data_IF_696450030549
#
_entry.id   IF_696450030549
#
_cell.length_a   1.000
_cell.length_b   1.000
_cell.length_c   1.000
_cell.angle_alpha   90.00
_cell.angle_beta   90.00
_cell.angle_gamma   90.00
#
_symmetry.space_group_name_H-M   'P 1'
#
loop_
_entity.id
_entity.type
_entity.pdbx_description
1 polymer ?
#
# COMPACT_ATOMS: atom_id res chain seq x y z
N UNK A 1 -8.95 -1.20 23.87
CA UNK A 1 -8.90 -2.84 23.27
C UNK A 1 -8.21 -2.72 21.86
N UNK A 2 -6.83 -3.10 21.92
CA UNK A 2 -6.19 -3.39 20.65
C UNK A 2 -7.44 -4.44 19.47
N UNK A 3 -7.80 -4.06 18.89
CA UNK A 3 -7.77 -5.44 17.53
C UNK A 3 -6.96 -5.94 17.28
N UNK A 4 -6.82 -7.12 17.60
CA UNK A 4 -5.77 -8.30 17.97
C UNK A 4 -5.19 -8.12 16.57
N UNK A 5 -4.87 -7.53 15.36
CA UNK A 5 -4.08 -7.29 14.25
C UNK A 5 -2.67 -7.10 14.57
N UNK A 6 -1.86 -7.84 14.03
CA UNK A 6 -0.49 -7.51 13.79
C UNK A 6 -0.23 -6.43 12.63
N UNK A 7 0.75 -5.28 13.07
CA UNK A 7 0.86 -4.41 11.81
C UNK A 7 2.17 -4.77 10.66
N UNK A 8 2.14 -4.91 9.70
CA UNK A 8 3.04 -4.83 8.78
C UNK A 8 3.22 -3.84 8.02
N UNK A 9 4.27 -3.15 8.09
CA UNK A 9 5.11 -1.72 7.69
C UNK A 9 5.87 -2.00 6.37
N UNK A 10 5.42 -1.82 5.33
CA UNK A 10 6.61 -2.03 3.72
C UNK A 10 7.38 -0.89 4.15
N UNK A 11 8.19 -0.44 4.29
CA UNK A 11 9.44 0.69 3.48
C UNK A 11 9.66 0.18 1.99
N UNK A 12 9.41 1.42 1.71
CA UNK A 12 9.57 1.81 -0.08
C UNK A 12 10.57 2.80 -0.22
N UNK A 13 11.80 2.13 -1.02
CA UNK A 13 12.79 3.39 -1.31
C UNK A 13 14.09 3.20 -1.69
N UNK A 14 14.67 3.62 -1.99
CA UNK A 14 16.33 3.81 -2.23
C UNK A 14 17.08 4.05 -0.73
N UNK A 15 17.32 2.76 -0.38
CA UNK A 15 18.36 2.34 0.68
C UNK A 15 19.59 2.50 0.80
N UNK A 16 20.09 2.67 -0.61
CA UNK A 16 21.28 2.13 -0.88
C UNK A 16 21.95 3.75 -1.13
N UNK A 17 21.10 5.13 -1.90
CA UNK A 17 21.62 6.57 -2.35
C UNK A 17 21.47 6.87 -0.48
N UNK A 18 20.60 6.58 0.23
CA UNK A 18 20.83 7.29 1.40
C UNK A 18 22.02 7.16 2.47
N UNK A 19 22.98 6.16 1.93
CA UNK A 19 23.99 6.12 2.40
C UNK A 19 25.65 6.42 1.94
N UNK A 20 25.19 7.42 1.00
CA UNK A 20 26.43 8.22 -0.05
C UNK A 20 26.12 9.30 -0.41
N UNK A 21 25.42 10.04 0.77
CA UNK A 21 25.91 11.74 0.74
C UNK A 21 25.81 12.10 1.78
N UNK A 22 26.35 13.56 1.22
CA UNK A 22 27.13 14.35 2.47
C UNK A 22 26.47 15.32 2.69
N UNK A 23 25.47 15.55 2.33
CA UNK A 23 24.04 17.00 2.58
C UNK A 23 23.70 16.79 3.96
N UNK A 24 23.76 17.67 4.68
CA UNK A 24 22.76 17.77 5.93
C UNK A 24 21.71 17.14 5.96
N UNK A 25 20.35 17.83 4.89
CA UNK A 25 19.46 17.27 4.61
C UNK A 25 18.75 15.64 4.57
N UNK A 26 19.53 15.22 3.78
CA UNK A 26 20.08 13.60 3.30
C UNK A 26 20.41 12.78 4.37
N UNK A 27 21.08 13.40 5.30
CA UNK A 27 21.68 13.04 6.73
C UNK A 27 20.42 12.81 7.53
N UNK A 28 19.47 13.86 7.29
CA UNK A 28 18.22 14.33 8.47
C UNK A 28 17.56 12.93 7.74
N UNK A 29 17.37 13.23 6.34
CA UNK A 29 16.29 11.96 6.07
C UNK A 29 16.64 10.53 6.65
N UNK A 30 17.71 9.74 6.29
CA UNK A 30 18.32 8.73 7.17
C UNK A 30 17.93 8.78 8.41
N UNK A 31 18.33 10.08 8.90
CA UNK A 31 18.02 9.83 10.65
C UNK A 31 16.58 9.25 10.80
N UNK A 32 15.54 10.20 10.04
CA UNK A 32 14.44 9.84 10.19
C UNK A 32 13.96 8.75 9.72
N UNK A 33 14.10 7.68 8.79
CA UNK A 33 14.02 6.57 8.68
C UNK A 33 14.65 5.53 9.09
N UNK A 34 15.90 5.64 10.09
CA UNK A 34 16.21 5.20 10.66
C UNK A 34 15.60 4.95 12.45
N UNK A 35 15.06 6.33 12.68
CA UNK A 35 14.01 6.04 13.90
C UNK A 35 13.25 5.65 13.64
N UNK A 36 12.11 6.24 12.26
CA UNK A 36 10.83 5.47 12.29
C UNK A 36 10.88 4.05 12.38
N UNK A 37 12.23 3.59 11.81
CA UNK A 37 12.20 1.88 11.60
C UNK A 37 12.25 1.32 13.06
N UNK A 38 13.19 1.56 13.83
CA UNK A 38 13.11 1.67 14.90
C UNK A 38 11.87 1.67 16.34
N UNK A 39 11.08 2.73 15.91
CA UNK A 39 10.25 2.79 16.40
C UNK A 39 9.12 1.79 16.47
N UNK A 40 9.06 1.34 14.71
CA UNK A 40 7.95 0.48 14.38
C UNK A 40 8.47 -1.00 14.90
N UNK A 41 9.56 -1.50 15.25
CA UNK A 41 10.02 -2.83 15.92
C UNK A 41 9.57 -2.60 17.34
N UNK A 42 10.20 -1.40 17.70
CA UNK A 42 9.69 -1.05 19.32
C UNK A 42 8.22 -1.27 19.57
N UNK A 43 7.81 -1.22 18.46
CA UNK A 43 6.01 -1.51 18.95
C UNK A 43 5.61 -2.80 18.33
N UNK A 44 6.45 -3.77 17.77
CA UNK A 44 6.31 -4.71 17.42
C UNK A 44 5.66 -5.33 15.84
N UNK A 45 6.06 -4.01 15.31
CA UNK A 45 5.43 -4.20 13.34
C UNK A 45 6.37 -5.20 12.91
N UNK A 46 6.31 -5.89 11.64
CA UNK A 46 6.79 -6.32 11.03
C UNK A 46 7.10 -5.22 9.76
N UNK A 47 8.45 -5.47 9.46
CA UNK A 47 9.17 -4.27 8.20
C UNK A 47 9.44 -5.01 7.27
N UNK A 48 8.81 -4.74 6.35
CA UNK A 48 9.05 -5.68 5.15
C UNK A 48 10.11 -3.95 4.43
N UNK A 49 11.36 -4.47 3.83
CA UNK A 49 11.78 -3.46 3.05
C UNK A 49 11.75 -4.11 1.76
N UNK A 50 10.94 -3.39 1.03
CA UNK A 50 10.95 -2.97 -0.53
C UNK A 50 12.19 -1.80 -1.12
N UNK A 51 12.68 -2.27 -1.81
CA UNK A 51 13.82 -1.29 -2.51
C UNK A 51 13.39 -0.76 -4.06
N UNK A 52 13.62 -0.07 -4.21
CA UNK A 52 13.20 0.90 -5.46
C UNK A 52 14.10 2.19 -5.49
N UNK A 53 14.20 2.64 -6.94
CA UNK A 53 14.30 3.87 -7.34
C UNK A 53 13.85 4.99 -6.60
N UNK A 54 14.16 6.35 -6.32
CA UNK A 54 13.65 7.20 -5.49
C UNK A 54 12.49 7.74 -5.92
N UNK A 55 12.69 7.88 -7.52
CA UNK A 55 11.47 8.45 -8.80
C UNK A 55 10.34 7.71 -8.82
N UNK A 56 10.80 5.71 -8.08
CA UNK A 56 9.46 5.07 -7.40
C UNK A 56 8.67 5.59 -6.73
N UNK A 57 8.91 5.57 -5.63
CA UNK A 57 9.08 5.96 -3.97
C UNK A 57 7.39 6.04 -3.70
N UNK A 58 6.85 7.11 -4.31
CA UNK A 58 5.68 7.84 -3.80
C UNK A 58 4.61 6.43 -4.50
N UNK A 59 5.23 6.57 -5.93
CA UNK A 59 4.09 5.14 -6.65
C UNK A 59 3.93 4.11 -6.42
N UNK A 60 5.14 3.53 -5.74
CA UNK A 60 5.21 2.53 -5.57
C UNK A 60 4.60 2.60 -3.60
N UNK A 61 4.87 2.74 -2.87
CA UNK A 61 4.10 3.10 -2.04
C UNK A 61 2.90 3.05 -1.65
N UNK A 62 1.93 3.48 -2.85
CA UNK A 62 0.60 3.33 -2.89
C UNK A 62 -0.11 2.32 -3.53
N UNK A 63 1.33 1.38 -5.20
CA UNK A 63 0.58 0.26 -5.25
C UNK A 63 0.80 -1.03 -4.76
N UNK A 64 1.73 -0.64 -3.83
CA UNK A 64 2.36 -2.07 -3.09
C UNK A 64 1.25 -3.01 -2.45
N UNK A 65 0.04 -1.85 -1.91
CA UNK A 65 -1.63 -2.76 -1.44
C UNK A 65 -2.20 -3.89 -2.05
N UNK A 66 -1.78 -3.37 -3.37
CA UNK A 66 -2.74 -4.46 -4.58
C UNK A 66 -2.04 -6.01 -3.95
N UNK A 67 -0.56 -5.59 -3.85
CA UNK A 67 0.71 -7.02 -4.06
C UNK A 67 0.14 -7.85 -2.31
N UNK A 68 -0.45 -7.36 -1.64
CA UNK A 68 0.09 -7.93 -0.49
C UNK A 68 -0.35 -9.32 -0.11
N UNK A 69 -0.90 -10.28 -1.27
CA UNK A 69 -0.99 -11.47 -1.18
C UNK A 69 0.22 -12.01 -1.29
N UNK A 70 1.44 -11.22 -1.73
CA UNK A 70 2.56 -12.02 -2.17
C UNK A 70 3.56 -12.12 -0.96
N UNK A 71 3.32 -10.84 0.35
CA UNK A 71 4.05 -10.98 1.62
C UNK A 71 4.66 -12.09 1.92
N UNK A 72 5.71 -12.67 2.07
CA UNK A 72 6.33 -13.88 2.51
C UNK A 72 5.33 -14.34 3.93
N UNK A 73 5.70 -15.71 3.93
CA UNK A 73 4.63 -16.80 4.80
C UNK A 73 5.26 -16.76 6.13
N UNK A 74 6.42 -16.36 6.08
CA UNK A 74 7.14 -15.77 7.64
C UNK A 74 6.70 -15.08 8.23
N UNK A 75 5.45 -14.09 7.49
CA UNK A 75 5.00 -13.03 8.28
C UNK A 75 3.80 -13.57 8.01
N UNK A 76 3.26 -13.43 7.00
CA UNK A 76 1.77 -13.85 7.32
C UNK A 76 1.29 -14.99 6.37
N UNK A 77 0.58 -15.87 6.78
CA UNK A 77 0.30 -17.52 6.71
C UNK A 77 -0.84 -17.30 5.15
N UNK A 78 -1.08 -17.71 4.75
CA UNK A 78 -2.14 -17.78 2.90
C UNK A 78 -3.63 -17.73 3.92
N UNK A 79 -3.98 -18.33 5.16
CA UNK A 79 -5.28 -18.23 5.62
C UNK A 79 -5.59 -17.26 6.63
N UNK A 80 -4.31 -16.50 6.68
CA UNK A 80 -4.56 -15.38 7.56
C UNK A 80 -5.50 -13.78 6.68
N UNK A 81 -6.10 -13.28 7.37
CA UNK A 81 -6.79 -11.81 7.02
C UNK A 81 -5.78 -10.75 6.90
N UNK A 82 -6.00 -10.06 5.94
CA UNK A 82 -5.31 -9.15 5.62
C UNK A 82 -5.62 -7.91 5.13
N UNK A 83 -6.02 -6.97 6.40
CA UNK A 83 -6.42 -5.38 6.15
C UNK A 83 -5.33 -4.53 5.59
N UNK A 84 -5.80 -3.84 4.21
CA UNK A 84 -5.71 -2.70 3.48
C UNK A 84 -5.43 -1.38 3.57
N UNK A 85 -4.99 -0.26 4.05
CA UNK A 85 -5.60 0.80 3.61
C UNK A 85 -4.10 1.84 3.29
N UNK A 86 -4.83 3.32 3.12
CA UNK A 86 -3.91 4.37 2.99
C UNK A 86 -2.53 4.37 3.97
N UNK A 87 -1.96 4.90 3.38
CA UNK A 87 -0.52 4.85 4.88
C UNK A 87 -0.89 6.33 5.96
N UNK A 88 -1.90 7.28 5.49
CA UNK A 88 -2.51 8.19 5.98
C UNK A 88 -3.42 8.26 6.51
N UNK A 89 -4.22 6.79 6.37
CA UNK A 89 -6.07 6.63 7.29
C UNK A 89 -5.70 5.82 8.37
N UNK A 90 -6.06 6.49 9.55
CA UNK A 90 -6.18 5.43 10.62
C UNK A 90 -7.71 5.39 11.55
N UNK A 91 -7.76 4.04 11.05
CA UNK A 91 -9.65 3.35 12.14
C UNK A 91 -9.56 4.16 13.34
N UNK A 92 -10.54 4.58 13.35
CA UNK A 92 -11.08 5.43 14.51
C UNK A 92 -11.85 4.40 15.99
N UNK A 93 -12.50 3.49 15.15
CA UNK A 93 -13.66 2.69 15.55
C UNK A 93 -13.28 1.39 15.35
N UNK A 94 -13.02 0.39 16.65
CA UNK A 94 -12.58 -1.04 16.22
C UNK A 94 -13.77 -1.96 15.70
N UNK A 95 -15.06 -1.49 16.39
CA UNK A 95 -15.53 -2.60 16.17
C UNK A 95 -16.58 -2.48 14.34
N UNK A 96 -16.00 -1.60 13.54
CA UNK A 96 -16.38 -1.21 12.25
C UNK A 96 -15.25 -2.05 11.24
N UNK A 97 -14.22 -2.66 12.16
CA UNK A 97 -13.28 -3.22 11.40
C UNK A 97 -13.67 -4.97 11.60
N UNK A 98 -14.09 -5.21 12.82
CA UNK A 98 -14.55 -6.45 12.61
C UNK A 98 -15.21 -7.28 11.80
N UNK A 99 -14.97 -8.47 10.98
CA UNK A 99 -15.17 -9.46 9.91
C UNK A 99 -16.36 -8.92 10.60
N UNK A 100 -17.25 -9.24 9.26
CA UNK A 100 -19.00 -9.50 9.02
C UNK A 100 -18.89 -10.99 9.18
N UNK A 101 -20.12 -11.49 9.85
CA UNK A 101 -19.85 -13.03 10.22
C UNK A 101 -20.87 -13.39 8.87
N UNK A 102 -20.08 -14.09 8.44
CA UNK A 102 -21.31 -15.16 6.90
C UNK A 102 -20.34 -14.39 5.55
N UNK A 103 -19.60 -13.70 5.84
CA UNK A 103 -18.53 -13.06 4.66
C UNK A 103 -17.02 -13.44 4.57
N UNK A 104 -16.61 -13.07 3.47
CA UNK A 104 -15.14 -14.02 3.14
C UNK A 104 -14.53 -12.00 3.51
N UNK A 105 -14.95 -11.44 3.39
CA UNK A 105 -13.80 -9.87 3.99
C UNK A 105 -15.07 -8.70 3.91
N UNK A 106 -14.49 -7.53 3.53
CA UNK A 106 -15.73 -6.53 3.79
C UNK A 106 -14.54 -4.67 2.93
N UNK A 107 -15.16 -4.22 2.34
CA UNK A 107 -14.92 -2.94 1.77
C UNK A 107 -15.28 -1.77 2.78
N UNK A 108 -14.56 -0.94 2.86
CA UNK A 108 -14.89 0.23 3.81
C UNK A 108 -15.10 1.21 2.86
N UNK A 109 -16.29 2.46 3.05
CA UNK A 109 -16.21 3.38 2.34
C UNK A 109 -16.98 2.92 1.17
N UNK A 110 -17.04 1.58 0.94
CA UNK A 110 -17.32 1.27 -0.77
C UNK A 110 -18.14 1.78 -1.85
N UNK A 111 -18.89 3.22 -1.67
CA UNK A 111 -19.77 3.48 -2.20
C UNK A 111 -19.39 5.04 -2.69
N UNK A 112 -18.22 5.51 -2.15
CA UNK A 112 -17.67 6.92 -2.47
C UNK A 112 -17.19 7.53 -4.14
N UNK A 113 -17.10 6.72 -4.82
CA UNK A 113 -16.57 6.78 -5.92
C UNK A 113 -16.48 6.88 -7.04
N UNK A 114 -18.03 6.28 -7.16
CA UNK A 114 -18.52 6.42 -8.67
C UNK A 114 -18.44 5.08 -9.13
N UNK A 115 -18.55 5.44 -10.63
CA UNK A 115 -17.72 4.24 -11.61
C UNK A 115 -16.96 4.92 -12.89
N UNK A 116 -15.93 4.33 -13.23
CA UNK A 116 -15.06 4.25 -14.43
C UNK A 116 -15.32 2.93 -15.52
N UNK A 117 -14.49 3.80 -16.61
CA UNK A 117 -14.73 2.85 -17.92
C UNK A 117 -13.07 2.58 -18.05
N UNK A 118 -13.04 1.15 -18.39
CA UNK A 118 -11.87 0.50 -18.59
C UNK A 118 -12.02 -0.71 -19.43
N UNK A 119 -11.19 -1.35 -20.61
CA UNK A 119 -11.08 -2.19 -21.41
C UNK A 119 -12.80 -2.75 -21.98
N UNK A 120 -13.56 -1.74 -22.17
CA UNK A 120 -15.20 -1.86 -22.67
C UNK A 120 -15.93 -1.82 -21.39
N UNK A 121 -15.44 -2.32 -20.22
CA UNK A 121 -16.66 -2.44 -19.39
C UNK A 121 -16.42 -1.45 -17.97
N UNK A 122 -17.48 -1.24 -17.49
CA UNK A 122 -17.98 -0.33 -16.38
C UNK A 122 -17.46 -0.86 -15.44
N UNK A 123 -16.50 -0.54 -13.79
CA UNK A 123 -16.03 -1.22 -12.73
C UNK A 123 -16.79 0.13 -11.85
N UNK A 124 -17.32 -0.42 -10.67
CA UNK A 124 -17.33 0.27 -9.53
C UNK A 124 -15.50 0.17 -8.90
N UNK A 125 -15.50 1.86 -8.77
CA UNK A 125 -14.49 2.21 -7.93
C UNK A 125 -14.96 2.18 -6.34
N UNK A 126 -13.88 1.03 -6.25
CA UNK A 126 -13.31 0.87 -4.13
C UNK A 126 -12.55 1.98 -4.24
N UNK A 127 -12.93 2.63 -2.71
CA UNK A 127 -11.85 3.41 -2.12
C UNK A 127 -10.45 3.02 -2.10
N UNK A 128 -9.76 3.60 -1.64
CA UNK A 128 -8.07 3.43 -1.03
C UNK A 128 -8.68 3.47 0.26
N UNK A 129 -9.99 3.40 0.84
CA UNK A 129 -10.00 3.18 2.18
C UNK A 129 -9.40 1.26 2.75
N UNK A 130 -10.75 0.89 3.75
CA UNK A 130 -9.70 -0.17 4.58
C UNK A 130 -10.54 -1.17 3.45
N UNK A 131 -9.57 -2.52 3.44
CA UNK A 131 -10.31 -3.24 2.35
C UNK A 131 -9.70 -4.58 2.86
N UNK A 132 -10.24 -5.45 3.50
CA UNK A 132 -9.91 -7.19 3.92
C UNK A 132 -10.10 -8.06 3.63
N UNK A 133 -9.49 -8.93 3.03
CA UNK A 133 -9.46 -9.86 2.40
C UNK A 133 -8.55 -11.15 3.23
N UNK A 134 -9.01 -12.03 2.59
CA UNK A 134 -7.63 -13.35 3.21
C UNK A 134 -6.40 -13.12 2.45
N UNK A 135 -5.35 -13.74 2.74
CA UNK A 135 -3.85 -13.47 1.85
C UNK A 135 -4.05 -14.30 0.62
N UNK A 136 -4.81 -15.17 0.78
CA UNK A 136 -4.66 -16.27 -0.69
C UNK A 136 -5.56 -15.50 -1.83
N UNK A 137 -6.39 -15.34 -0.95
CA UNK A 137 -7.60 -14.46 -2.11
C UNK A 137 -6.85 -13.29 -2.59
N UNK A 138 -6.25 -12.18 -1.70
CA UNK A 138 -5.42 -11.12 -2.59
C UNK A 138 -4.43 -11.82 -3.19
N UNK A 139 -3.98 -12.44 -3.28
CA UNK A 139 -2.87 -13.24 -4.45
C UNK A 139 -3.29 -14.05 -5.59
N UNK A 140 -4.53 -14.35 -4.87
CA UNK A 140 -5.67 -15.08 -6.60
C UNK A 140 -6.14 -13.82 -7.35
N UNK A 141 -6.66 -13.06 -6.79
CA UNK A 141 -6.97 -11.69 -7.58
C UNK A 141 -5.97 -11.44 -8.54
N UNK A 142 -4.34 -11.87 -8.32
CA UNK A 142 -3.15 -11.14 -9.19
C UNK A 142 -3.02 -12.49 -10.18
N UNK A 143 -2.96 -13.58 -9.90
CA UNK A 143 -2.52 -14.59 -10.48
C UNK A 143 -3.58 -15.59 -11.47
N UNK A 144 -4.56 -15.11 -10.88
CA UNK A 144 -6.15 -15.79 -11.94
C UNK A 144 -6.57 -14.58 -12.95
N UNK A 145 -5.97 -13.33 -12.84
CA UNK A 145 -6.08 -11.71 -13.52
C UNK A 145 -6.35 -12.21 -14.88
N UNK A 146 -6.90 -10.98 -15.60
CA UNK A 146 -6.85 -11.08 -17.13
C UNK A 146 -5.29 -10.45 -17.31
N UNK A 147 -4.59 -9.69 -16.42
CA UNK A 147 -3.83 -8.51 -16.92
C UNK A 147 -2.68 -9.83 -17.07
N UNK A 148 -2.62 -10.48 -15.82
CA UNK A 148 -1.59 -11.67 -16.00
C UNK A 148 -1.88 -12.53 -17.44
N UNK A 149 -2.95 -13.04 -17.39
CA UNK A 149 -3.22 -14.09 -18.72
C UNK A 149 -2.73 -13.08 -20.19
N UNK A 150 -2.63 -11.64 -20.06
CA UNK A 150 -2.62 -11.07 -21.67
C UNK A 150 -0.81 -11.17 -21.35
N UNK A 151 -0.02 -10.79 -19.86
CA UNK A 151 1.32 -10.26 -19.98
C UNK A 151 1.67 -11.62 -20.26
N UNK A 152 1.21 -12.52 -19.57
CA UNK A 152 1.79 -14.33 -20.20
C UNK A 152 1.87 -14.32 -21.97
N UNK A 153 0.71 -14.36 -22.05
CA UNK A 153 0.44 -13.77 -23.31
C UNK A 153 1.79 -13.27 -25.00
N UNK A 154 1.73 -12.38 -24.23
CA UNK A 154 2.70 -11.03 -24.62
C UNK A 154 3.88 -11.61 -24.29
N UNK A 155 4.46 -12.25 -23.22
CA UNK A 155 5.91 -12.50 -23.36
C UNK A 155 6.57 -14.22 -23.84
N UNK A 156 5.51 -15.17 -24.22
CA UNK A 156 5.22 -15.83 -24.75
C UNK A 156 5.47 -16.00 -26.68
N UNK A 157 4.44 -14.58 -26.69
CA UNK A 157 4.71 -14.32 -28.30
C UNK A 157 6.57 -13.64 -28.80
N UNK A 158 6.71 -12.69 -27.85
CA UNK A 158 8.01 -12.41 -27.33
C UNK A 158 9.09 -13.22 -28.07
N UNK A 159 8.55 -14.75 -26.62
CA UNK A 159 10.21 -15.52 -26.94
C UNK A 159 9.78 -15.69 -28.31
N UNK A 160 8.80 -16.50 -29.35
CA UNK A 160 8.66 -16.74 -29.78
C UNK A 160 9.50 -16.39 -31.06
N UNK A 161 9.06 -14.63 -31.46
CA UNK A 161 9.50 -13.81 -32.11
C UNK A 161 11.24 -13.87 -32.32
N UNK A 162 12.04 -14.04 -30.58
CA UNK A 162 12.82 -14.02 -30.74
C UNK A 162 13.80 -15.34 -31.17
N UNK A 163 12.81 -16.42 -30.77
CA UNK A 163 13.09 -17.53 -31.27
C UNK A 163 13.29 -18.00 -32.82
N UNK A 164 12.74 -17.63 -33.59
CA UNK A 164 12.54 -16.88 -35.04
C UNK A 164 13.65 -16.12 -35.97
N UNK A 165 13.76 -15.07 -34.96
CA UNK A 165 15.04 -13.96 -35.78
C UNK A 165 16.57 -14.52 -35.75
N UNK A 166 16.87 -15.83 -35.34
CA UNK A 166 18.12 -16.13 -34.87
C UNK A 166 18.63 -16.39 -36.30
N UNK A 167 18.71 -15.11 -37.09
CA UNK A 167 19.87 -15.28 -38.25
C UNK A 167 20.92 -14.07 -37.81
N UNK A 168 21.74 -14.30 -37.38
CA UNK A 168 22.91 -13.48 -37.21
C UNK A 168 22.98 -12.27 -36.54
N UNK A 169 22.84 -12.43 -34.89
CA UNK A 169 23.81 -11.03 -34.10
C UNK A 169 24.06 -11.41 -32.73
N UNK A 170 25.14 -11.85 -32.36
CA UNK A 170 25.79 -12.00 -31.50
C UNK A 170 26.39 -11.05 -31.00
N UNK A 171 25.42 -10.59 -29.83
CA UNK A 171 26.39 -8.99 -28.60
C UNK A 171 25.20 -9.02 -27.09
N UNK A 172 25.85 -9.03 -26.65
CA UNK A 172 24.88 -8.48 -25.00
C UNK A 172 24.08 -8.99 -24.91
N UNK A 173 23.33 -8.72 -25.61
CA UNK A 173 21.17 -8.32 -25.51
C UNK A 173 20.99 -9.62 -24.84
N UNK A 174 21.21 -10.80 -25.67
CA UNK A 174 21.13 -11.90 -24.99
C UNK A 174 21.34 -12.27 -23.62
N UNK A 175 22.79 -12.24 -23.06
CA UNK A 175 23.15 -12.08 -21.55
C UNK A 175 22.00 -11.17 -20.40
N UNK A 176 21.71 -9.79 -21.40
CA UNK A 176 20.67 -8.81 -20.44
C UNK A 176 18.98 -9.58 -20.47
N UNK A 177 18.82 -10.31 -21.64
CA UNK A 177 17.65 -11.27 -21.38
C UNK A 177 17.48 -12.29 -20.34
N UNK A 178 18.49 -12.66 -20.15
CA UNK A 178 18.84 -13.86 -19.46
C UNK A 178 18.54 -13.69 -17.94
N UNK A 179 18.93 -12.71 -17.49
CA UNK A 179 19.20 -12.27 -16.38
C UNK A 179 17.57 -12.45 -15.06
N UNK A 180 16.79 -12.19 -15.48
CA UNK A 180 14.94 -12.94 -15.14
C UNK A 180 14.09 -12.54 -16.44
N UNK A 181 13.82 -13.72 -16.94
CA UNK A 181 12.77 -13.00 -18.18
C UNK A 181 11.45 -12.90 -17.50
N UNK A 182 10.94 -12.03 -17.82
CA UNK A 182 9.46 -11.47 -17.47
C UNK A 182 8.75 -12.89 -17.14
N UNK A 183 9.17 -13.87 -17.79
CA UNK A 183 8.30 -14.96 -17.98
C UNK A 183 8.61 -15.86 -16.96
N UNK A 184 9.33 -15.34 -16.44
CA UNK A 184 10.37 -16.56 -14.78
C UNK A 184 10.02 -15.51 -13.88
N UNK A 185 9.35 -14.46 -13.62
CA UNK A 185 8.61 -13.59 -12.85
C UNK A 185 7.36 -14.07 -12.60
N UNK A 186 6.71 -14.27 -13.99
CA UNK A 186 5.49 -14.47 -13.91
C UNK A 186 4.50 -15.66 -13.94
N UNK A 187 5.84 -16.83 -13.92
CA UNK A 187 5.61 -18.78 -14.09
C UNK A 187 6.09 -19.05 -12.66
N UNK A 188 7.11 -18.39 -12.07
CA UNK A 188 7.91 -19.38 -10.94
C UNK A 188 8.21 -18.33 -10.12
N UNK A 189 8.51 -17.13 -9.99
CA UNK A 189 8.74 -16.01 -8.65
C UNK A 189 8.00 -15.15 -8.56
N UNK A 190 6.95 -15.95 -7.50
CA UNK A 190 5.41 -15.08 -7.10
C UNK A 190 5.68 -14.08 -6.03
N UNK A 191 7.53 -13.31 -5.65
CA UNK A 191 8.01 -12.72 -4.54
C UNK A 191 7.23 -11.62 -4.58
N UNK A 192 7.14 -10.87 -3.13
CA UNK A 192 7.06 -9.27 -3.42
C UNK A 192 7.80 -8.43 -3.43
N UNK A 193 8.31 -8.47 -5.25
CA UNK A 193 9.58 -7.46 -5.33
C UNK A 193 8.63 -6.38 -6.63
N UNK A 194 9.66 -5.38 -6.53
CA UNK A 194 9.61 -4.17 -7.61
C UNK A 194 9.15 -4.64 -8.70
N UNK A 195 9.91 -5.85 -9.39
CA UNK A 195 9.98 -5.90 -10.56
C UNK A 195 8.62 -6.46 -11.06
N UNK A 196 7.71 -7.32 -10.03
CA UNK A 196 6.37 -7.92 -10.07
C UNK A 196 5.43 -6.83 -10.20
N UNK A 197 5.77 -6.06 -9.38
CA UNK A 197 4.62 -4.67 -9.13
C UNK A 197 4.60 -3.93 -10.38
N UNK A 198 5.98 -3.40 -11.02
CA UNK A 198 6.31 -2.53 -12.08
C UNK A 198 5.52 -3.31 -13.03
N UNK A 199 6.03 -4.64 -13.13
CA UNK A 199 5.21 -5.19 -14.54
C UNK A 199 4.00 -5.17 -14.82
N UNK A 200 2.69 -5.94 -13.55
CA UNK A 200 1.65 -5.40 -13.69
C UNK A 200 1.32 -3.76 -14.04
N UNK A 201 1.89 -3.20 -13.29
CA UNK A 201 1.46 -1.38 -13.23
C UNK A 201 1.91 -0.81 -14.12
N UNK A 202 2.91 -1.22 -15.06
CA UNK A 202 3.60 -0.76 -16.39
C UNK A 202 2.32 -1.21 -17.24
N UNK A 203 1.77 -2.59 -17.68
CA UNK A 203 1.02 -3.39 -18.55
C UNK A 203 -0.63 -2.76 -18.65
N UNK A 204 -0.93 -2.87 -17.24
CA UNK A 204 -2.18 -1.72 -17.37
C UNK A 204 -2.56 0.00 -17.30
N UNK A 205 -1.15 0.19 -16.76
CA UNK A 205 -1.17 2.14 -16.64
C UNK A 205 0.22 2.59 -17.86
N UNK A 206 0.64 2.08 -18.66
CA UNK A 206 1.68 2.26 -19.55
C UNK A 206 1.40 3.85 -19.93
N UNK A 207 0.64 4.55 -20.05
CA UNK A 207 0.27 6.11 -20.57
C UNK A 207 0.84 6.72 -19.29
N UNK A 208 0.88 6.14 -18.47
CA UNK A 208 0.54 7.23 -16.86
C UNK A 208 1.52 6.79 -15.53
N UNK A 209 2.22 5.50 -15.85
CA UNK A 209 3.09 4.55 -14.86
C UNK A 209 4.34 5.37 -15.23
N UNK A 210 4.63 5.93 -15.98
CA UNK A 210 6.19 6.26 -16.29
C UNK A 210 6.35 7.74 -15.96
N UNK A 211 5.00 8.15 -15.43
CA UNK A 211 4.85 9.66 -15.65
C UNK A 211 5.39 10.40 -13.88
N UNK A 212 5.38 11.39 -13.68
CA UNK A 212 5.75 11.85 -12.23
C UNK A 212 4.57 11.94 -11.70
N UNK A 213 4.21 11.64 -10.46
CA UNK A 213 3.05 10.98 -9.53
C UNK A 213 2.87 12.56 -8.51
N UNK A 214 1.39 13.55 -9.11
CA UNK A 214 1.79 14.40 -7.88
C UNK A 214 0.09 13.67 -7.31
N UNK A 215 -0.24 14.53 -6.32
CA UNK A 215 -1.20 14.22 -5.36
C UNK A 215 -2.78 14.63 -6.16
N UNK A 216 -3.45 13.89 -6.62
CA UNK A 216 -4.52 14.06 -7.76
C UNK A 216 -4.64 13.71 -9.51
N UNK A 217 -3.57 13.58 -9.47
CA UNK A 217 -3.05 13.17 -10.60
C UNK A 217 -3.37 11.81 -11.55
N UNK A 218 -3.77 11.49 -12.77
CA UNK A 218 -4.43 10.23 -12.92
C UNK A 218 -3.67 9.28 -12.23
N UNK A 219 -1.69 8.98 -12.51
CA UNK A 219 -1.34 8.27 -11.59
C UNK A 219 -1.57 7.76 -10.01
N UNK A 220 -1.79 9.23 -9.41
CA UNK A 220 -2.15 8.74 -8.58
C UNK A 220 -3.27 8.04 -7.34
N UNK A 221 -4.39 7.76 -8.56
CA UNK A 221 -5.33 6.50 -7.92
C UNK A 221 -5.26 5.25 -8.76
N UNK A 222 -4.15 5.17 -9.51
CA UNK A 222 -3.76 3.29 -10.23
C UNK A 222 -4.14 2.37 -9.08
N UNK A 223 -3.65 2.14 -7.58
CA UNK A 223 -3.86 1.39 -7.18
C UNK A 223 -5.45 0.87 -6.72
N UNK A 224 -6.21 2.21 -6.93
CA UNK A 224 -8.14 1.84 -6.37
C UNK A 224 -8.49 1.62 -8.10
N UNK A 225 -7.82 1.72 -8.74
CA UNK A 225 -8.08 0.99 -10.22
C UNK A 225 -7.99 0.26 -10.28
N UNK A 226 -6.73 -0.45 -10.04
CA UNK A 226 -6.24 -1.83 -10.49
C UNK A 226 -6.81 -2.91 -9.14
N UNK A 227 -7.28 -2.46 -8.44
CA UNK A 227 -8.20 -3.30 -6.89
C UNK A 227 -9.10 -3.08 -7.76
N UNK A 228 -9.87 -2.05 -7.65
CA UNK A 228 -11.55 -2.23 -8.49
C UNK A 228 -11.51 -3.39 -9.64
N UNK A 229 -10.81 -3.50 -10.54
CA UNK A 229 -10.64 -4.12 -11.71
C UNK A 229 -10.18 -5.82 -11.72
N UNK A 230 -9.61 -5.83 -9.70
CA UNK A 230 -9.16 -7.08 -10.71
C UNK A 230 -10.31 -7.98 -9.09
N UNK A 231 -11.07 -7.00 -8.10
CA UNK A 231 -11.88 -7.48 -7.25
C UNK A 231 -13.22 -8.06 -7.86
N UNK A 232 -13.60 -6.48 -9.14
CA UNK A 232 -14.76 -7.00 -9.87
C UNK A 232 -14.37 -8.80 -10.75
N UNK A 233 -13.49 -9.09 -11.61
CA UNK A 233 -13.05 -9.82 -12.24
C UNK A 233 -13.21 -10.99 -11.44
N UNK A 234 -12.49 -11.15 -10.36
CA UNK A 234 -12.54 -12.18 -9.37
C UNK A 234 -13.73 -12.55 -8.78
N UNK A 235 -14.45 -11.94 -8.58
CA UNK A 235 -16.46 -12.07 -8.27
C UNK A 235 -17.30 -12.24 -9.81
N UNK A 236 -16.78 -12.18 -10.70
CA UNK A 236 -17.52 -12.53 -11.77
C UNK A 236 -17.18 -14.31 -11.82
N UNK A 237 -15.88 -14.75 -11.26
CA UNK A 237 -14.98 -15.79 -11.76
C UNK A 237 -15.83 -16.65 -10.22
N UNK A 238 -16.19 -16.15 -8.70
CA UNK A 238 -16.33 -16.81 -7.70
C UNK A 238 -17.89 -16.28 -6.80
N UNK A 239 -18.58 -16.63 -7.54
CA UNK A 239 -19.72 -15.77 -7.55
C UNK A 239 -20.27 -16.10 -5.70
N UNK A 240 -19.80 -17.02 -5.01
CA UNK A 240 -19.79 -17.49 -3.92
C UNK A 240 -19.12 -16.67 -2.77
N UNK A 241 -18.26 -15.49 -3.52
CA UNK A 241 -17.68 -14.44 -2.29
C UNK A 241 -18.24 -13.47 -2.12
N UNK A 242 -18.42 -13.56 -0.98
CA UNK A 242 -19.38 -12.77 0.26
C UNK A 242 -18.62 -11.39 0.66
N UNK A 243 -18.18 -10.18 -0.13
CA UNK A 243 -17.59 -8.76 0.51
C UNK A 243 -19.28 -8.81 0.90
N UNK A 244 -18.67 -7.92 2.74
CA UNK A 244 -19.53 -7.06 3.02
C UNK A 244 -18.91 -5.46 2.67
N UNK A 245 -19.85 -5.15 1.99
CA UNK A 245 -19.57 -3.70 1.56
C UNK A 245 -20.38 -2.30 2.36
N UNK A 246 -19.81 -1.51 3.02
CA UNK A 246 -19.81 -0.77 4.27
C UNK A 246 -20.12 0.56 3.95
N UNK A 247 -20.67 1.18 3.94
CA UNK A 247 -20.94 2.77 3.70
C UNK A 247 -20.39 3.23 4.97
N UNK A 248 -20.18 4.56 5.18
CA UNK A 248 -19.93 5.92 6.35
C UNK A 248 -20.05 7.02 5.67
N UNK A 249 -20.68 8.32 6.22
CA UNK A 249 -20.62 9.43 5.63
C UNK A 249 -19.58 10.23 5.80
N UNK A 250 -19.10 10.03 7.03
CA UNK A 250 -18.15 11.09 7.53
C UNK A 250 -16.69 10.15 7.76
N UNK A 251 -15.88 11.42 7.92
CA UNK A 251 -14.48 11.16 7.98
C UNK A 251 -14.10 12.03 9.01
N UNK A 252 -13.30 11.75 9.83
CA UNK A 252 -13.12 12.67 11.05
C UNK A 252 -13.06 14.24 10.70
N UNK A 253 -11.09 14.21 9.65
CA UNK A 253 -10.53 15.14 8.98
C UNK A 253 -11.84 16.07 8.20
N UNK A 254 -12.40 15.66 7.33
CA UNK A 254 -13.28 16.43 6.72
C UNK A 254 -14.13 17.10 7.30
N UNK A 255 -14.87 16.63 8.45
CA UNK A 255 -16.20 17.31 9.26
C UNK A 255 -15.41 17.89 9.85
N UNK A 256 -14.52 18.05 11.10
CA UNK A 256 -14.04 18.37 12.23
C UNK A 256 -12.53 18.74 12.40
N UNK A 257 -12.57 20.24 12.06
CA UNK A 257 -10.80 20.33 12.28
C UNK A 257 -10.03 19.71 13.28
N UNK A 258 -9.08 18.94 13.34
CA UNK A 258 -7.92 18.66 14.45
C UNK A 258 -8.11 19.66 15.88
N UNK A 259 -8.76 20.94 15.70
CA UNK A 259 -8.47 21.81 17.10
C UNK A 259 -9.95 20.90 17.63
N UNK A 260 -11.09 20.64 17.09
CA UNK A 260 -12.15 20.11 17.71
C UNK A 260 -12.12 18.89 17.84
N UNK A 261 -10.88 17.77 18.01
CA UNK A 261 -10.40 16.19 17.71
C UNK A 261 -10.79 15.89 19.43
N UNK A 262 -11.81 15.68 20.09
CA UNK A 262 -12.10 15.14 21.62
C UNK A 262 -12.90 13.66 21.39
N UNK A 263 -12.88 12.93 22.52
CA UNK A 263 -13.70 11.81 22.78
C UNK A 263 -15.16 11.73 22.21
N UNK A 264 -15.90 12.88 21.89
CA UNK A 264 -17.26 12.64 21.62
C UNK A 264 -17.50 12.29 20.20
N UNK A 265 -16.53 13.32 19.74
CA UNK A 265 -16.07 13.22 18.23
C UNK A 265 -16.24 12.08 17.73
N UNK A 266 -15.03 11.56 17.99
CA UNK A 266 -14.25 9.97 17.73
C UNK A 266 -15.03 9.49 17.50
N UNK A 267 -16.18 8.55 18.33
CA UNK A 267 -16.84 7.55 18.24
C UNK A 267 -18.10 7.71 17.03
N UNK A 268 -18.24 9.13 16.41
CA UNK A 268 -19.27 9.21 15.23
C UNK A 268 -18.75 8.75 14.08
N UNK A 269 -16.63 8.74 14.20
CA UNK A 269 -16.27 8.79 12.91
C UNK A 269 -15.88 6.99 12.69
N UNK A 270 -15.33 6.48 11.29
CA UNK A 270 -14.63 5.69 11.16
C UNK A 270 -13.15 5.78 10.93
N UNK A 271 -12.90 6.56 10.44
CA UNK A 271 -11.73 7.08 10.33
C UNK A 271 -11.02 8.37 9.82
N UNK A 272 -9.66 8.91 9.85
CA UNK A 272 -9.22 10.22 9.38
C UNK A 272 -8.10 10.16 8.76
N UNK A 273 -8.07 10.85 7.94
CA UNK A 273 -5.81 11.07 7.69
C UNK A 273 -5.65 11.89 8.50
N UNK A 274 -4.82 11.12 8.88
CA UNK A 274 -3.26 11.20 9.68
C UNK A 274 -2.22 11.83 8.92
N UNK A 275 -2.35 13.47 8.10
CA UNK A 275 -1.33 14.23 7.52
C UNK A 275 -0.23 14.27 8.41
N UNK A 276 0.61 13.00 8.34
CA UNK A 276 2.26 13.51 9.51
C UNK A 276 2.91 14.60 10.18
N UNK A 277 2.66 15.38 9.00
CA UNK A 277 3.73 16.72 8.88
C UNK A 277 2.83 17.72 9.47
N UNK A 278 1.46 17.69 9.87
CA UNK A 278 0.54 18.41 10.71
C UNK A 278 0.94 17.93 11.86
N UNK A 279 0.15 16.64 12.07
CA UNK A 279 0.27 16.21 13.28
C UNK A 279 1.52 16.64 14.29
N UNK A 280 2.52 16.11 13.53
CA UNK A 280 4.14 16.45 14.44
C UNK A 280 4.30 17.88 14.39
N UNK A 281 3.45 18.86 14.51
CA UNK A 281 3.91 19.87 14.94
C UNK A 281 3.38 20.74 15.91
N UNK A 282 3.85 21.29 17.06
CA UNK A 282 3.85 21.28 18.28
C UNK A 282 2.55 21.51 18.77
N UNK A 283 1.62 22.25 18.58
CA UNK A 283 0.23 22.57 18.23
C UNK A 283 -0.79 21.40 18.53
N UNK A 284 -0.43 20.68 17.08
CA UNK A 284 -1.18 19.90 16.87
C UNK A 284 -0.87 18.69 17.49
N UNK A 285 0.60 18.14 18.50
CA UNK A 285 0.59 17.25 18.54
C UNK A 285 -0.12 16.66 20.08
N UNK A 286 0.17 17.80 20.52
CA UNK A 286 -1.20 18.69 22.28
C UNK A 286 -2.65 17.51 21.90
N UNK A 287 -3.03 17.74 20.70
CA UNK A 287 -4.60 17.54 20.51
C UNK A 287 -4.51 15.62 20.00
N UNK A 288 -3.50 15.53 19.18
CA UNK A 288 -3.21 13.88 18.53
C UNK A 288 -3.14 13.25 19.61
N UNK A 289 -2.02 13.53 20.31
CA UNK A 289 -1.91 13.04 21.89
C UNK A 289 -2.99 12.72 22.74
N UNK A 290 -4.25 13.72 22.84
CA UNK A 290 -5.18 12.74 23.35
C UNK A 290 -6.13 11.86 22.45
N UNK A 291 -5.91 12.09 21.50
CA UNK A 291 -6.45 10.60 20.74
C UNK A 291 -5.66 10.20 20.92
N UNK A 292 -4.70 9.61 21.09
CA UNK A 292 -3.68 8.79 21.17
C UNK A 292 -4.04 7.66 22.53
N UNK A 293 -4.54 8.87 23.86
CA UNK A 293 -4.48 8.56 24.88
C UNK A 293 -6.08 7.72 24.81
N UNK A 294 -6.80 8.17 24.24
CA UNK A 294 -8.44 7.19 24.22
C UNK A 294 -7.82 6.40 23.60
N UNK A 295 -7.30 5.69 21.99
CA UNK A 295 -7.48 4.81 21.30
C UNK A 295 -6.42 3.77 21.68
N UNK A 296 -5.57 4.30 22.62
CA UNK A 296 -4.37 3.73 23.18
C UNK A 296 -3.73 2.60 24.68
N UNK A 297 -3.59 2.41 25.28
CA UNK A 297 -2.50 2.33 26.57
C UNK A 297 -1.52 3.00 26.40
N UNK A 298 -1.37 3.78 27.38
CA UNK A 298 -0.18 4.44 28.48
C UNK A 298 1.06 3.74 27.92
N UNK A 299 1.62 2.76 28.00
CA UNK A 299 2.74 2.42 26.90
C UNK A 299 2.94 2.58 25.67
N UNK A 300 2.10 2.49 25.13
CA UNK A 300 2.06 2.57 23.83
C UNK A 300 2.07 4.16 23.52
N UNK A 301 1.15 4.95 24.10
CA UNK A 301 1.32 6.38 24.10
C UNK A 301 2.67 6.82 24.42
N UNK A 302 3.65 6.52 25.48
CA UNK A 302 4.57 6.78 26.22
C UNK A 302 5.91 6.77 24.62
N UNK A 303 5.98 5.59 24.13
CA UNK A 303 6.68 5.19 22.88
C UNK A 303 6.32 6.27 21.67
N UNK A 304 4.96 6.16 21.41
CA UNK A 304 4.50 7.64 20.55
C UNK A 304 5.09 8.83 20.60
N UNK A 305 5.79 9.20 22.54
CA UNK A 305 5.68 10.62 22.78
C UNK A 305 7.29 10.90 22.66
N UNK A 306 7.90 9.33 22.99
CA UNK A 306 9.16 9.19 22.96
C UNK A 306 9.68 9.25 21.26
N UNK A 307 9.26 8.85 20.22
CA UNK A 307 9.21 9.12 18.98
C UNK A 307 8.82 10.23 18.64
N UNK A 308 8.46 11.11 19.21
CA UNK A 308 7.81 12.25 18.62
C UNK A 308 8.91 13.69 19.16
N UNK A 309 9.30 13.65 20.41
CA UNK A 309 10.39 13.61 20.69
C UNK A 309 11.60 13.87 20.07
N UNK A 310 12.18 13.03 19.84
CA UNK A 310 13.34 12.07 18.71
C UNK A 310 13.37 12.93 17.50
N UNK A 311 11.90 12.98 17.16
CA UNK A 311 11.83 13.20 15.36
C UNK A 311 11.89 15.19 15.22
N UNK A 312 11.51 15.78 16.05
CA UNK A 312 11.40 16.96 16.66
C UNK A 312 13.02 17.34 16.72
N UNK A 313 13.65 16.66 17.63
CA UNK A 313 15.13 16.96 17.40
C UNK A 313 15.97 16.70 16.65
N UNK A 314 15.74 15.58 15.68
CA UNK A 314 15.98 15.51 14.24
C UNK A 314 15.81 16.87 13.57
N UNK A 315 14.56 16.91 13.40
CA UNK A 315 14.51 18.41 12.72
C UNK A 315 14.24 19.24 13.06
N UNK A 316 14.24 19.61 14.12
CA UNK A 316 14.67 21.45 14.49
C UNK A 316 16.42 21.37 14.52
N UNK A 317 17.48 20.83 13.73
CA UNK A 317 18.43 20.45 13.47
C UNK A 317 19.21 21.52 12.70
N UNK A 318 17.93 22.11 11.60
CA UNK A 318 17.68 22.40 10.26
C UNK A 318 18.28 23.74 10.37
N UNK A 319 18.65 24.78 12.23
CA UNK A 319 18.98 26.06 12.18
C UNK A 319 19.77 26.12 12.64
#
# INVERSE_FOLDING_TARGET
>A
MRVGYEVIVVFVGDFHAQRLSNSTAEQNLAKRINLTHTFLLKIGAHVVNLPCNSSYAIKMSQIVRVFVGFLPTAIVQDNDYIITADSDLLPVKFSEYQPTTGTDGFIFNAFCCGNFKRRSKSYRMFPMGHIYLRKDVWRDLIVNSTQRSELLAMEQNRTFHLSLTNRTEDSYEKKLLSQYSNLTLLLQDFSFKFELMTLYMRHEFRSVYDQQMGKGDSAWYMDQVMVSMLLTDYRSKHPQLKISERGRIGRLDRISPMSYWDRDTFNEFGDAHLKHDEILQPENWKIFNKLLKFLFNYTLVDIMNDYYRQYIIITKTKK
#
